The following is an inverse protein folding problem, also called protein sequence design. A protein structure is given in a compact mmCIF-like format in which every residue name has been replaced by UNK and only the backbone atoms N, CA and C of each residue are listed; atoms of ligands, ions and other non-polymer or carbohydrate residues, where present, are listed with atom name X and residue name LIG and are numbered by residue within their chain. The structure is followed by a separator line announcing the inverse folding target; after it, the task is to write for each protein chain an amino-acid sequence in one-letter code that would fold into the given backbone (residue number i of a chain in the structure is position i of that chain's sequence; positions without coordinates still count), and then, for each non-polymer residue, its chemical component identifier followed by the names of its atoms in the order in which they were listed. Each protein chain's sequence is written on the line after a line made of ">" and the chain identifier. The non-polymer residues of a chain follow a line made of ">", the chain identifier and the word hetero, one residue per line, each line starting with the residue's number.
data_IF_372041254857
#
_entry.id   IF_372041254857
#
_cell.length_a   1.000
_cell.length_b   1.000
_cell.length_c   1.000
_cell.angle_alpha   90.00
_cell.angle_beta   90.00
_cell.angle_gamma   90.00
#
_symmetry.space_group_name_H-M   'P 1'
#
loop_
_entity.id
_entity.type
_entity.pdbx_description
1 polymer ?
#
# COMPACT_ATOMS: atom_id res chain seq x y z
N UNK A 1 -17.36 -12.79 -3.32
CA UNK A 1 -17.90 -11.64 -3.81
C UNK A 1 -16.74 -11.23 -2.61
N UNK A 2 -16.48 -10.03 -2.53
CA UNK A 2 -15.60 -8.96 -2.11
C UNK A 2 -15.97 -8.52 -0.67
N UNK A 3 -15.79 -8.40 0.81
CA UNK A 3 -16.00 -8.33 1.74
C UNK A 3 -16.51 -6.57 1.61
N UNK A 4 -17.92 -6.24 1.99
CA UNK A 4 -17.66 -5.05 2.41
C UNK A 4 -18.09 -4.53 3.12
N UNK A 5 -16.87 -3.24 3.98
CA UNK A 5 -17.09 -2.64 5.15
C UNK A 5 -17.40 -1.15 5.08
N UNK A 6 -18.24 -0.53 5.79
CA UNK A 6 -18.56 0.68 5.47
C UNK A 6 -16.51 1.47 6.25
N UNK A 7 -16.35 0.69 6.97
CA UNK A 7 -14.71 1.23 7.30
C UNK A 7 -13.55 1.26 6.19
N UNK A 8 -13.27 0.46 4.92
CA UNK A 8 -13.03 0.38 3.84
C UNK A 8 -13.73 0.47 2.71
N UNK A 9 -13.19 1.16 1.70
CA UNK A 9 -13.51 1.44 0.19
C UNK A 9 -13.33 0.14 -0.47
N UNK A 10 -13.95 -0.38 -1.16
CA UNK A 10 -13.69 -1.62 -2.75
C UNK A 10 -12.51 -1.14 -3.18
N UNK A 11 -11.80 0.05 -3.34
CA UNK A 11 -11.00 0.32 -4.08
C UNK A 11 -9.63 -0.66 -3.42
N UNK A 12 -9.58 -0.83 -2.33
CA UNK A 12 -8.49 -0.88 -1.52
C UNK A 12 -8.31 -2.04 -1.66
N UNK A 13 -9.68 -3.05 -2.19
CA UNK A 13 -9.81 -4.21 -2.26
C UNK A 13 -9.52 -4.53 -3.82
N UNK A 14 -9.44 -3.93 -4.56
CA UNK A 14 -8.61 -3.96 -6.14
C UNK A 14 -7.10 -3.92 -6.30
N UNK A 15 -7.18 -2.51 -5.23
CA UNK A 15 -5.28 -2.60 -5.30
C UNK A 15 -5.04 -4.02 -4.55
N UNK A 16 -5.54 -4.69 -3.77
CA UNK A 16 -4.79 -5.84 -3.19
C UNK A 16 -4.82 -6.74 -3.96
N UNK A 17 -5.86 -6.71 -4.69
CA UNK A 17 -5.90 -8.39 -6.23
C UNK A 17 -5.20 -7.92 -6.88
N UNK A 18 -5.14 -6.21 -7.76
CA UNK A 18 -3.63 -6.06 -8.31
C UNK A 18 -2.31 -6.32 -8.07
N UNK A 19 -2.33 -6.46 -6.77
CA UNK A 19 -0.60 -6.91 -6.53
C UNK A 19 -0.72 -8.48 -6.48
N UNK A 20 -1.46 -9.06 -6.01
CA UNK A 20 -1.79 -10.62 -6.18
C UNK A 20 -1.32 -11.02 -7.43
N UNK A 21 -2.30 -10.44 -8.39
CA UNK A 21 -1.85 -10.51 -9.72
C UNK A 21 -0.86 -10.93 -10.41
N UNK A 22 -0.11 -9.42 -10.12
CA UNK A 22 1.43 -9.25 -10.81
C UNK A 22 2.20 -10.06 -10.28
N UNK A 23 2.16 -10.20 -8.96
CA UNK A 23 3.14 -11.07 -8.25
C UNK A 23 3.63 -12.28 -8.86
N UNK A 24 2.90 -12.71 -9.40
CA UNK A 24 2.92 -13.85 -10.44
C UNK A 24 3.58 -13.57 -11.84
N UNK A 25 4.09 -12.74 -12.26
CA UNK A 25 4.43 -11.97 -13.27
C UNK A 25 5.46 -10.86 -13.10
N UNK A 26 5.76 -10.12 -12.51
CA UNK A 26 7.04 -9.26 -12.19
C UNK A 26 7.43 -9.31 -10.68
N UNK A 27 8.37 -8.47 -10.49
CA UNK A 27 9.27 -8.75 -9.40
C UNK A 27 8.91 -7.64 -8.47
N UNK A 28 8.47 -6.31 -9.02
CA UNK A 28 8.28 -4.92 -8.56
C UNK A 28 7.25 -3.89 -9.22
N UNK A 29 6.11 -3.31 -8.67
CA UNK A 29 5.15 -2.97 -9.51
C UNK A 29 5.46 -1.43 -8.71
N UNK A 30 5.03 -0.14 -9.56
CA UNK A 30 4.97 1.00 -9.06
C UNK A 30 3.39 1.22 -9.50
N UNK A 31 2.60 1.35 -8.04
CA UNK A 31 1.42 2.16 -8.36
C UNK A 31 0.99 3.35 -8.02
N UNK A 32 0.49 3.51 -9.16
CA UNK A 32 -0.49 5.28 -8.88
C UNK A 32 -1.63 5.59 -9.06
N UNK A 33 -2.16 6.96 -8.01
CA UNK A 33 -3.11 6.79 -8.12
C UNK A 33 -3.31 7.55 -9.26
N UNK A 34 -4.53 7.46 -10.22
CA UNK A 34 -5.29 8.35 -11.06
C UNK A 34 -5.24 10.17 -11.25
N UNK A 35 -5.41 10.64 -9.75
CA UNK A 35 -5.14 12.05 -10.20
C UNK A 35 -3.70 12.42 -9.78
N UNK A 36 -2.33 11.68 -9.79
CA UNK A 36 -1.21 11.65 -9.78
C UNK A 36 -0.62 12.52 -11.28
N UNK A 37 0.20 13.58 -11.08
CA UNK A 37 0.52 14.00 -11.99
C UNK A 37 2.35 13.88 -11.94
N UNK A 38 2.87 13.02 -13.00
CA UNK A 38 4.25 13.37 -13.14
C UNK A 38 5.00 14.27 -13.67
N UNK A 39 5.92 14.97 -13.09
CA UNK A 39 6.66 16.30 -13.12
C UNK A 39 8.40 15.89 -13.41
N UNK A 40 8.51 14.95 -13.75
CA UNK A 40 9.80 14.21 -13.43
C UNK A 40 10.38 12.70 -13.95
N UNK A 41 11.46 12.61 -14.15
CA UNK A 41 12.06 10.84 -14.47
C UNK A 41 11.12 10.06 -13.14
N UNK A 42 10.93 9.22 -12.90
CA UNK A 42 10.88 8.32 -12.16
C UNK A 42 12.17 6.83 -12.16
N UNK A 43 13.87 7.34 -12.78
CA UNK A 43 14.11 6.64 -12.86
C UNK A 43 14.99 6.16 -11.72
N UNK A 44 15.16 7.01 -10.57
CA UNK A 44 15.67 7.06 -9.41
C UNK A 44 14.63 6.06 -8.54
N UNK A 45 13.45 6.76 -8.86
CA UNK A 45 12.47 5.45 -7.88
C UNK A 45 12.61 4.08 -8.16
N UNK A 46 12.56 3.81 -10.13
CA UNK A 46 12.57 2.32 -10.37
C UNK A 46 13.99 1.25 -9.92
N UNK A 47 14.78 2.40 -10.11
CA UNK A 47 15.82 1.93 -9.81
C UNK A 47 16.47 1.52 -8.39
N UNK A 48 15.76 2.07 -7.36
CA UNK A 48 15.42 0.95 -5.89
C UNK A 48 15.67 -0.09 -5.99
N UNK A 49 16.95 -0.74 -5.21
CA UNK A 49 16.93 -2.45 -5.19
C UNK A 49 16.43 -2.87 -3.84
N UNK A 50 15.06 -3.78 -3.41
CA UNK A 50 14.96 -4.32 -2.73
C UNK A 50 15.72 -5.49 -2.08
N UNK A 51 15.63 -5.60 -0.96
CA UNK A 51 15.85 -6.83 0.05
C UNK A 51 14.78 -7.27 0.47
N UNK A 52 14.14 -7.34 1.70
CA UNK A 52 13.62 -7.87 2.15
C UNK A 52 12.29 -7.17 2.54
N UNK A 53 12.44 -5.82 2.22
CA UNK A 53 11.20 -4.97 2.38
C UNK A 53 10.06 -4.86 1.28
N UNK A 54 9.04 -5.12 2.00
CA UNK A 54 7.59 -4.98 1.19
C UNK A 54 7.76 -3.80 -0.38
N UNK A 55 8.08 -2.96 0.42
CA UNK A 55 7.95 -1.37 -0.61
C UNK A 55 8.86 -0.49 -0.28
N UNK A 56 8.86 0.71 -1.01
CA UNK A 56 8.47 2.21 -0.53
C UNK A 56 7.31 2.85 -1.24
N UNK A 57 7.11 3.67 -0.02
CA UNK A 57 6.31 4.66 -0.23
C UNK A 57 6.37 6.08 0.64
N UNK A 58 5.49 6.77 0.33
CA UNK A 58 5.73 8.41 1.08
C UNK A 58 4.47 8.38 2.00
N UNK A 59 6.14 8.89 3.20
CA UNK A 59 5.07 9.13 4.26
C UNK A 59 4.24 10.67 4.06
N UNK A 60 3.08 10.49 4.63
CA UNK A 60 2.13 11.64 4.40
C UNK A 60 2.67 12.67 5.28
N UNK A 61 1.95 13.95 5.05
CA UNK A 61 2.19 15.01 5.87
C UNK A 61 1.79 14.83 7.35
N UNK A 62 2.78 16.24 8.39
CA UNK A 62 2.22 15.68 9.78
C UNK A 62 0.74 16.15 10.28
N UNK A 63 0.04 17.03 9.63
CA UNK A 63 -1.10 16.96 9.62
C UNK A 63 -2.04 16.13 9.42
N UNK A 64 -1.99 14.88 8.29
CA UNK A 64 -2.74 13.70 8.23
C UNK A 64 -1.82 12.57 8.70
N UNK A 65 -0.78 12.84 9.65
CA UNK A 65 0.01 11.81 10.66
C UNK A 65 -1.17 11.95 12.22
N UNK A 66 -0.74 12.82 12.45
CA UNK A 66 -2.00 13.22 13.68
C UNK A 66 -3.37 12.46 13.70
N UNK A 67 -4.14 13.14 12.80
CA UNK A 67 -5.41 12.49 11.85
C UNK A 67 -5.55 11.32 12.05
N UNK A 68 -4.84 10.24 11.43
CA UNK A 68 -4.70 9.40 10.82
C UNK A 68 -4.93 8.16 12.25
N UNK A 69 -3.64 8.71 13.61
CA UNK A 69 -3.27 8.46 14.11
C UNK A 69 -4.95 8.56 15.21
N UNK A 70 -5.42 9.24 15.45
CA UNK A 70 -6.80 9.81 16.33
C UNK A 70 -7.43 8.85 15.74
N UNK A 71 -7.89 8.90 14.30
CA UNK A 71 -9.23 7.96 13.70
C UNK A 71 -8.83 6.51 13.90
N UNK A 72 -7.82 5.71 13.95
CA UNK A 72 -7.23 5.13 14.31
C UNK A 72 -7.40 4.04 15.96
N UNK A 73 -7.47 5.52 16.35
CA UNK A 73 -7.02 5.29 17.98
C UNK A 73 -5.85 4.22 18.52
N UNK A 74 -5.01 4.94 17.49
CA UNK A 74 -3.20 4.29 17.92
C UNK A 74 -1.96 5.09 17.78
N UNK A 75 -1.51 5.44 18.56
CA UNK A 75 -0.63 6.65 18.46
C UNK A 75 0.67 6.22 17.64
N UNK A 76 1.09 5.18 17.26
CA UNK A 76 2.04 4.21 16.90
C UNK A 76 1.93 4.65 15.36
N UNK A 77 0.94 4.85 14.98
CA UNK A 77 0.88 5.25 13.59
C UNK A 77 1.50 7.05 13.21
N UNK A 78 1.19 7.30 14.51
CA UNK A 78 1.74 9.12 14.51
C UNK A 78 3.04 9.32 14.43
N UNK A 79 3.52 9.43 12.83
CA UNK A 79 5.11 9.64 11.83
C UNK A 79 5.02 8.25 11.41
N UNK A 80 4.37 7.44 10.96
CA UNK A 80 4.84 6.26 10.46
C UNK A 80 3.43 5.94 9.26
N UNK A 81 2.67 7.04 9.40
CA UNK A 81 1.25 6.44 8.32
C UNK A 81 1.62 7.01 6.93
N UNK A 82 1.37 6.46 5.98
CA UNK A 82 2.14 6.50 4.66
C UNK A 82 0.78 7.08 3.63
N UNK A 83 1.24 8.12 2.44
CA UNK A 83 0.36 8.33 1.53
C UNK A 83 0.17 6.59 0.42
N UNK A 84 -0.67 6.17 0.11
CA UNK A 84 -0.64 5.06 -0.61
C UNK A 84 -1.32 5.33 -1.86
N UNK A 85 -1.17 6.57 -2.92
CA UNK A 85 -1.00 6.95 -3.60
C UNK A 85 -0.18 6.53 -4.60
N UNK A 86 0.97 6.97 -3.84
CA UNK A 86 2.09 6.21 -4.35
C UNK A 86 3.07 5.29 -3.96
N UNK A 87 3.27 3.92 -4.34
CA UNK A 87 3.42 3.45 -3.88
C UNK A 87 4.56 2.02 -5.13
N UNK A 88 5.61 1.89 -4.70
CA UNK A 88 6.69 0.87 -5.10
C UNK A 88 7.16 -0.28 -4.37
N UNK A 89 5.85 -1.69 -5.10
CA UNK A 89 5.90 -2.64 -4.44
C UNK A 89 7.22 -3.93 -4.68
N UNK A 90 7.31 -4.04 -3.54
CA UNK A 90 8.06 -5.60 -3.91
C UNK A 90 7.65 -6.50 -4.03
N UNK A 91 6.97 -7.21 -5.39
CA UNK A 91 6.09 -8.38 -5.43
C UNK A 91 6.58 -9.67 -5.32
N UNK A 92 8.02 -9.74 -4.80
CA UNK A 92 8.60 -10.95 -4.56
C UNK A 92 8.59 -11.14 -3.10
N UNK A 93 8.63 -10.17 -2.44
CA UNK A 93 7.96 -10.54 -0.89
C UNK A 93 6.29 -10.60 -0.70
N UNK A 94 5.98 -9.47 -2.01
CA UNK A 94 4.00 -9.91 -1.95
C UNK A 94 4.05 -11.46 -1.83
N UNK A 95 4.36 -12.04 -2.47
CA UNK A 95 4.01 -13.22 -3.04
C UNK A 95 4.47 -14.27 -1.68
N UNK A 96 5.82 -14.06 -1.61
CA UNK A 96 6.49 -15.09 -0.39
C UNK A 96 5.98 -14.65 1.13
N UNK A 97 5.63 -14.02 1.09
CA UNK A 97 4.83 -13.37 2.44
C UNK A 97 3.79 -13.55 2.35
N UNK A 98 2.54 -13.99 1.54
CA UNK A 98 1.14 -14.37 1.04
C UNK A 98 0.50 -13.03 1.68
N UNK A 99 0.86 -11.43 1.13
CA UNK A 99 0.40 -10.48 1.77
C UNK A 99 -1.05 -10.55 1.26
N UNK A 100 -1.58 -10.86 0.24
CA UNK A 100 -3.05 -10.52 -0.29
C UNK A 100 -3.59 -11.28 0.97
N UNK A 101 -3.53 -12.27 1.30
CA UNK A 101 -4.13 -12.65 2.34
C UNK A 101 -3.95 -12.50 3.77
N UNK A 102 -3.09 -12.34 4.11
CA UNK A 102 -3.14 -11.28 5.43
C UNK A 102 -3.90 -10.05 5.59
N UNK A 103 -3.65 -9.25 4.45
CA UNK A 103 -5.05 -8.32 4.08
C UNK A 103 -5.55 -8.19 4.63
N UNK A 104 -5.75 -9.46 3.57
CA UNK A 104 -7.81 -9.74 3.76
C UNK A 104 -8.23 -10.16 4.97
N UNK A 105 -7.85 -11.17 5.74
CA UNK A 105 -7.75 -11.50 6.85
C UNK A 105 -8.17 -9.98 7.84
N UNK A 106 -6.61 -9.28 7.92
CA UNK A 106 -6.92 -7.58 8.62
C UNK A 106 -8.63 -7.29 8.18
N UNK A 107 -8.48 -6.76 7.39
CA UNK A 107 -9.34 -5.89 7.01
C UNK A 107 -11.65 -7.06 7.48
N UNK A 108 -11.05 -8.54 7.37
CA UNK A 108 -12.28 -8.92 7.83
C UNK A 108 -12.64 -8.92 8.77
N UNK A 109 -12.01 -8.72 9.71
CA UNK A 109 -11.61 -8.70 11.46
C UNK A 109 -12.01 -7.23 11.66
N UNK A 110 -11.97 -6.05 11.07
CA UNK A 110 -12.08 -4.94 11.81
C UNK A 110 -14.03 -4.01 10.95
N UNK A 111 -14.06 -5.13 10.05
CA UNK A 111 -15.78 -4.68 9.49
C UNK A 111 -16.83 -4.90 10.66
#
# INVERSE_FOLDING_TARGET
>A
ALPQSNIWPVSIYYRLLSFDYFSARLDSLLYLDADIVCKGSLNELIALEFKDEYGAVVIDVDAMQSKSAERLCNEDFNGSYFNSGVMYINLREWLKQRLTEKFFDLLSDES
#
